data_IF_422732174580
#
_entry.id   IF_422732174580
#
_cell.length_a   1.000
_cell.length_b   1.000
_cell.length_c   1.000
_cell.angle_alpha   90.00
_cell.angle_beta   90.00
_cell.angle_gamma   90.00
#
_symmetry.space_group_name_H-M   'P 1'
#
loop_
_entity.id
_entity.type
_entity.pdbx_description
1 polymer ?
#
# COMPACT_ATOMS: atom_id res chain seq x y z
N UNK A 1 -4.76 -29.36 10.55
CA UNK A 1 -3.77 -28.48 10.83
C UNK A 1 -3.88 -27.48 9.66
N UNK A 2 -4.69 -25.92 10.40
CA UNK A 2 -4.92 -25.15 9.53
C UNK A 2 -3.94 -24.30 8.87
N UNK A 3 -4.14 -23.79 7.64
CA UNK A 3 -3.11 -22.79 6.87
C UNK A 3 -2.71 -21.59 8.05
N UNK A 4 -3.64 -21.20 8.71
CA UNK A 4 -3.41 -20.05 9.92
C UNK A 4 -2.50 -20.39 10.75
N UNK A 5 -2.10 -21.83 11.05
CA UNK A 5 -1.16 -22.02 12.41
C UNK A 5 -0.01 -22.03 11.32
N UNK A 6 0.42 -22.19 10.34
CA UNK A 6 1.67 -22.30 9.89
C UNK A 6 2.34 -21.03 9.61
N UNK A 7 1.44 -19.83 9.31
CA UNK A 7 2.08 -18.58 9.21
C UNK A 7 2.36 -18.10 10.36
N UNK A 8 2.05 -18.71 11.80
CA UNK A 8 2.08 -18.26 13.16
C UNK A 8 3.97 -18.68 14.04
N UNK A 9 4.34 -19.45 12.67
CA UNK A 9 5.28 -20.03 13.38
C UNK A 9 6.54 -19.22 13.04
N UNK A 10 6.62 -18.20 12.02
CA UNK A 10 7.74 -17.44 11.60
C UNK A 10 8.02 -16.60 12.62
N UNK A 11 7.23 -16.23 13.84
CA UNK A 11 7.28 -14.78 14.90
C UNK A 11 6.94 -15.64 15.93
N UNK A 12 8.09 -16.71 16.64
CA UNK A 12 8.30 -17.07 17.95
C UNK A 12 9.74 -15.61 18.26
N UNK A 13 8.92 -14.63 18.95
CA UNK A 13 10.03 -13.53 19.12
C UNK A 13 9.63 -12.09 19.97
N UNK A 14 10.25 -11.14 20.39
CA UNK A 14 9.65 -10.12 21.46
C UNK A 14 8.30 -9.13 20.53
N UNK A 15 8.48 -9.05 19.52
CA UNK A 15 7.24 -8.26 19.21
C UNK A 15 5.77 -9.10 19.47
N UNK A 16 5.57 -10.11 19.00
CA UNK A 16 4.56 -10.44 19.98
C UNK A 16 4.05 -10.08 21.24
N UNK A 17 4.67 -9.86 21.74
CA UNK A 17 5.00 -9.54 23.72
C UNK A 17 4.72 -8.20 23.26
N UNK A 18 4.90 -7.08 22.45
CA UNK A 18 4.34 -5.58 22.43
C UNK A 18 3.46 -5.64 21.87
N UNK A 19 2.44 -6.16 21.31
CA UNK A 19 0.91 -6.54 21.00
C UNK A 19 -0.17 -6.03 21.49
N UNK A 20 -0.82 -5.28 21.38
CA UNK A 20 -2.12 -6.01 22.54
C UNK A 20 -3.03 -6.54 22.01
N UNK A 21 -3.30 -6.37 20.63
CA UNK A 21 -4.70 -7.29 19.89
C UNK A 21 -3.82 -7.04 18.49
N UNK A 22 -4.10 -8.45 17.65
CA UNK A 22 -4.85 -8.35 16.56
C UNK A 22 -6.10 -7.61 15.59
N UNK A 23 -5.75 -6.32 14.89
CA UNK A 23 -6.96 -5.39 14.87
C UNK A 23 -6.95 -6.45 13.09
N UNK A 24 -6.43 -6.77 12.57
CA UNK A 24 -6.34 -7.29 11.32
C UNK A 24 -5.34 -8.25 11.16
N UNK A 25 -6.08 -9.61 10.78
CA UNK A 25 -5.22 -10.99 10.42
C UNK A 25 -4.79 -10.49 9.05
N UNK A 26 -4.05 -11.52 8.74
CA UNK A 26 -3.62 -11.93 7.29
C UNK A 26 -4.44 -12.10 6.49
N UNK A 27 -5.47 -12.55 6.45
CA UNK A 27 -6.62 -13.34 5.43
C UNK A 27 -7.38 -12.39 5.45
N UNK A 28 -7.33 -11.64 6.44
CA UNK A 28 -8.82 -10.48 6.29
C UNK A 28 -7.81 -9.68 5.87
N UNK A 29 -6.78 -8.98 5.72
CA UNK A 29 -5.99 -8.42 4.84
C UNK A 29 -6.02 -8.28 3.02
N UNK A 30 -5.39 -10.15 2.90
CA UNK A 30 -5.75 -10.59 1.88
C UNK A 30 -6.54 -10.74 0.59
N UNK A 31 -7.95 -10.97 1.75
CA UNK A 31 -9.07 -11.09 0.92
C UNK A 31 -9.32 -9.59 0.64
N UNK A 32 -9.28 -8.45 1.54
CA UNK A 32 -9.60 -7.03 1.24
C UNK A 32 -8.58 -6.72 -0.24
N UNK A 33 -7.59 -6.71 -0.01
CA UNK A 33 -6.57 -6.25 -1.12
C UNK A 33 -7.41 -7.21 -2.66
N UNK A 34 -7.69 -8.58 -2.70
CA UNK A 34 -8.21 -8.95 -3.77
C UNK A 34 -9.44 -8.80 -4.29
N UNK A 35 -10.62 -7.99 -3.10
CA UNK A 35 -11.63 -7.48 -3.65
C UNK A 35 -11.54 -6.16 -4.45
N UNK A 36 -10.15 -5.47 -3.59
CA UNK A 36 -9.96 -4.08 -4.50
C UNK A 36 -9.16 -3.97 -5.28
N UNK A 37 -8.43 -5.06 -6.02
CA UNK A 37 -7.81 -5.03 -6.96
C UNK A 37 -8.42 -5.63 -8.36
N UNK A 38 -9.98 -6.36 -8.10
CA UNK A 38 -11.17 -6.40 -9.22
C UNK A 38 -11.65 -5.44 -9.00
N UNK A 39 -11.93 -4.11 -8.19
CA UNK A 39 -12.99 -3.28 -8.21
C UNK A 39 -11.91 -2.04 -9.14
N UNK A 40 -10.68 -1.99 -8.70
CA UNK A 40 -9.96 -1.20 -9.61
C UNK A 40 -9.32 -1.95 -11.13
N UNK A 41 -9.73 -3.55 -11.22
CA UNK A 41 -9.31 -3.68 -12.35
C UNK A 41 -10.61 -3.69 -13.52
N UNK A 42 -11.91 -3.21 -12.92
CA UNK A 42 -13.06 -2.83 -13.46
C UNK A 42 -13.59 -1.39 -14.06
N UNK A 43 -12.97 -0.72 -12.91
CA UNK A 43 -12.86 0.70 -13.08
C UNK A 43 -11.99 1.48 -14.00
N UNK A 44 -10.84 0.95 -14.35
CA UNK A 44 -10.03 1.35 -15.13
C UNK A 44 -9.78 0.41 -16.18
N UNK A 45 -11.17 -1.12 -16.67
CA UNK A 45 -11.13 -1.53 -17.85
C UNK A 45 -10.65 -0.82 -18.96
N UNK A 46 -9.65 -1.41 -19.91
CA UNK A 46 -9.08 -1.00 -20.96
C UNK A 46 -8.28 0.03 -20.87
N UNK A 47 -7.84 0.91 -19.91
CA UNK A 47 -6.92 1.74 -19.66
C UNK A 47 -5.35 1.51 -19.11
N UNK A 48 -4.50 2.80 -18.71
CA UNK A 48 -3.42 2.05 -18.24
C UNK A 48 -2.99 3.18 -17.41
N UNK A 49 -3.23 2.79 -15.77
CA UNK A 49 -3.18 3.87 -14.41
C UNK A 49 -1.93 3.92 -14.08
N UNK A 50 -1.64 4.90 -13.58
CA UNK A 50 -0.47 5.26 -12.68
C UNK A 50 -0.35 4.95 -10.90
N UNK A 51 -0.16 3.91 -10.36
CA UNK A 51 -0.30 4.11 -8.97
C UNK A 51 1.14 3.89 -8.20
N UNK A 52 1.09 5.31 -7.54
CA UNK A 52 2.08 6.03 -6.69
C UNK A 52 1.81 5.77 -5.17
N UNK A 53 2.92 5.22 -4.58
CA UNK A 53 3.15 4.58 -3.44
C UNK A 53 3.49 5.86 -2.38
N UNK A 54 2.87 6.40 -1.45
CA UNK A 54 3.67 7.06 -0.52
C UNK A 54 4.57 6.51 0.64
N UNK A 55 6.15 6.59 0.38
CA UNK A 55 6.68 6.05 1.37
C UNK A 55 7.01 6.70 2.62
N UNK A 56 7.04 5.74 3.59
CA UNK A 56 7.38 4.06 3.29
C UNK A 56 6.24 2.76 3.90
N UNK A 57 5.52 3.97 4.52
CA UNK A 57 4.50 2.50 4.94
C UNK A 57 3.39 1.82 4.03
N UNK A 58 3.30 2.77 2.70
CA UNK A 58 2.40 1.88 1.84
C UNK A 58 2.80 0.94 0.89
N UNK A 59 3.99 0.62 1.12
CA UNK A 59 5.06 -0.23 0.12
C UNK A 59 4.90 -1.61 0.10
N UNK A 60 4.35 -2.29 1.44
CA UNK A 60 4.01 -3.70 1.37
C UNK A 60 2.36 -3.70 1.22
N UNK A 61 1.50 -2.77 1.61
CA UNK A 61 0.02 -2.81 1.10
C UNK A 61 0.22 -2.75 -0.91
N UNK A 62 0.99 -1.47 -1.16
CA UNK A 62 1.10 -1.46 -2.55
C UNK A 62 1.18 -2.54 -3.92
N UNK A 63 2.47 -3.18 -2.97
CA UNK A 63 2.95 -4.69 -3.76
C UNK A 63 1.66 -6.03 -3.67
N UNK A 64 1.30 -5.79 -2.60
CA UNK A 64 -0.25 -6.87 -2.80
C UNK A 64 -1.11 -6.16 -3.75
N UNK A 65 -1.43 -4.46 -3.71
CA UNK A 65 -2.61 -4.46 -4.21
C UNK A 65 -2.67 -4.37 -5.75
N UNK A 66 -0.84 -4.03 -6.22
CA UNK A 66 -0.65 -4.36 -7.66
C UNK A 66 -0.24 -5.35 -7.61
N UNK A 67 -0.52 -6.63 -7.55
CA UNK A 67 -0.56 -8.05 -7.64
C UNK A 67 -1.40 -8.18 -7.73
N UNK A 68 -3.04 -7.59 -7.19
CA UNK A 68 -3.93 -8.64 -7.31
C UNK A 68 -5.08 -7.17 -8.95
N UNK A 69 -4.51 -6.26 -8.92
CA UNK A 69 -5.20 -5.68 -10.45
C UNK A 69 -4.36 -6.13 -11.59
N UNK A 70 -5.68 -6.49 -12.39
CA UNK A 70 -5.56 -7.65 -13.48
C UNK A 70 -5.29 -6.15 -14.79
N UNK A 71 -4.99 -5.20 -14.70
CA UNK A 71 -4.20 -4.05 -16.02
C UNK A 71 -3.16 -4.10 -15.91
N UNK A 72 -2.71 -3.65 -17.19
CA UNK A 72 -1.27 -3.03 -17.76
C UNK A 72 -1.58 -1.52 -16.73
N UNK A 73 -0.53 -1.54 -15.85
CA UNK A 73 -0.70 -0.19 -14.73
C UNK A 73 1.03 -0.24 -14.77
N UNK A 74 1.19 1.15 -14.30
CA UNK A 74 2.86 2.12 -13.72
C UNK A 74 2.84 1.69 -12.54
N UNK A 75 3.97 1.72 -11.98
CA UNK A 75 3.89 2.31 -10.52
C UNK A 75 5.36 3.26 -10.41
N UNK A 76 4.84 4.51 -9.28
CA UNK A 76 5.77 5.39 -9.03
C UNK A 76 5.84 5.58 -7.67
N UNK A 77 6.95 5.96 -6.82
CA UNK A 77 6.97 6.35 -5.30
C UNK A 77 7.69 7.60 -5.10
N UNK A 78 6.73 8.15 -4.21
CA UNK A 78 6.88 9.82 -3.73
C UNK A 78 7.21 9.67 -2.16
N UNK A 79 7.95 10.27 -1.91
CA UNK A 79 8.35 10.38 -0.29
C UNK A 79 8.39 11.81 0.02
N UNK A 80 8.00 12.02 0.74
CA UNK A 80 7.42 13.10 1.53
C UNK A 80 7.88 13.35 3.06
N UNK A 81 8.18 14.40 3.24
CA UNK A 81 8.21 14.64 5.12
C UNK A 81 7.60 15.91 5.88
N UNK A 82 7.08 15.72 6.28
CA UNK A 82 6.83 16.78 7.40
C UNK A 82 7.30 17.49 8.12
N UNK A 83 7.44 19.06 7.85
CA UNK A 83 7.99 19.78 8.39
C UNK A 83 7.42 19.99 9.93
N UNK A 84 7.87 19.74 10.86
CA UNK A 84 7.66 19.66 12.73
C UNK A 84 7.49 18.84 13.38
N UNK A 85 7.95 18.68 15.02
CA UNK A 85 8.32 17.26 15.79
C UNK A 85 6.71 17.12 16.47
N UNK A 86 6.05 17.39 15.61
CA UNK A 86 4.47 17.29 16.61
C UNK A 86 3.71 16.66 15.78
N UNK A 87 2.67 15.92 16.17
CA UNK A 87 1.47 15.70 15.95
C UNK A 87 0.24 16.03 14.56
N UNK A 88 0.98 17.21 14.43
CA UNK A 88 0.33 18.23 13.53
C UNK A 88 0.50 18.52 12.37
N UNK A 89 0.02 18.16 11.37
CA UNK A 89 1.08 18.30 9.69
C UNK A 89 0.67 19.88 10.16
N UNK A 90 2.27 20.60 9.36
CA UNK A 90 2.12 21.83 9.24
C UNK A 90 1.78 22.34 7.38
N UNK A 91 0.83 21.72 7.24
CA UNK A 91 0.54 21.62 5.62
C UNK A 91 1.37 21.81 5.23
N UNK A 92 2.50 21.92 5.15
CA UNK A 92 3.56 22.42 4.17
C UNK A 92 4.54 20.69 4.20
N UNK A 93 3.99 20.22 3.28
CA UNK A 93 4.98 18.70 2.65
C UNK A 93 6.18 19.08 2.20
N UNK A 94 7.52 18.45 2.84
CA UNK A 94 8.49 18.69 2.35
C UNK A 94 8.74 17.41 1.24
N UNK A 95 8.80 17.49 -0.42
CA UNK A 95 8.65 16.35 -1.15
C UNK A 95 10.54 16.18 -1.22
N UNK A 96 10.94 14.97 -0.90
CA UNK A 96 12.23 14.24 -0.77
C UNK A 96 12.70 13.35 -2.11
N UNK A 97 11.36 12.57 -2.69
CA UNK A 97 11.66 12.31 -3.94
C UNK A 97 10.23 12.85 -4.65
N UNK A 98 10.32 12.84 -6.18
CA UNK A 98 9.29 13.17 -6.44
C UNK A 98 8.97 12.14 -7.60
N UNK A 99 7.89 12.01 -8.41
CA UNK A 99 7.51 11.08 -9.54
C UNK A 99 8.86 11.09 -10.92
N UNK A 100 9.26 10.08 -11.14
CA UNK A 100 10.24 9.93 -12.15
C UNK A 100 9.99 10.09 -13.72
N UNK A 101 8.16 9.85 -13.64
CA UNK A 101 8.09 10.38 -15.23
C UNK A 101 6.49 11.23 -14.85
N UNK A 102 6.25 12.02 -16.15
CA UNK A 102 5.34 13.01 -15.91
C UNK A 102 3.97 11.71 -16.20
N UNK A 103 2.93 12.12 -14.93
CA UNK A 103 1.19 11.99 -15.15
C UNK A 103 0.32 12.49 -15.81
N UNK A 104 0.54 13.33 -16.65
CA UNK A 104 -0.26 14.18 -17.12
C UNK A 104 -0.69 13.44 -17.82
N UNK A 105 -2.23 14.01 -17.76
CA UNK A 105 -3.42 13.09 -18.91
C UNK A 105 -3.63 11.98 -18.62
N UNK A 106 -3.09 11.01 -17.29
CA UNK A 106 -2.86 9.94 -17.08
C UNK A 106 -3.79 9.61 -15.69
N UNK A 107 -4.46 8.41 -15.20
CA UNK A 107 -5.40 7.86 -14.37
C UNK A 107 -4.32 7.57 -13.63
N UNK A 108 -4.54 8.31 -11.51
CA UNK A 108 -3.77 8.05 -11.19
C UNK A 108 -4.45 7.54 -9.80
N UNK A 109 -4.08 6.48 -9.29
CA UNK A 109 -4.52 5.95 -8.19
C UNK A 109 -3.01 6.19 -6.85
N UNK A 110 -3.17 6.74 -5.91
CA UNK A 110 -2.64 7.11 -4.89
C UNK A 110 -2.93 5.85 -3.72
N UNK A 111 -1.46 5.61 -3.29
CA UNK A 111 -1.92 4.42 -1.96
C UNK A 111 -0.46 4.87 -1.18
#
# INVERSE_FOLDING_TARGET
MSLVEQQAEIWEGGLRNDLREVVFDTQTITSRVVEMGRQITADYAGMEPVMIGILKGSYPFMADLTRAVNLPLSVDFMAVSSYGAGTKSSGVVRIMKDLDRSIEGRHVIIV
#
